data_IF_997675330450
#
_entry.id   IF_997675330450
#
_cell.length_a   1.000
_cell.length_b   1.000
_cell.length_c   1.000
_cell.angle_alpha   90.00
_cell.angle_beta   90.00
_cell.angle_gamma   90.00
#
_symmetry.space_group_name_H-M   'P 1'
#
loop_
_entity.id
_entity.type
_entity.pdbx_description
1 polymer ?
#
# COMPACT_ATOMS: atom_id res chain seq x y z
N UNK A 1 14.03 19.69 26.48
CA UNK A 1 14.81 18.72 26.27
C UNK A 1 14.68 18.50 24.42
N UNK A 2 16.13 19.08 23.51
CA UNK A 2 16.25 19.03 22.54
C UNK A 2 16.75 17.92 22.39
N UNK A 3 16.54 16.79 21.18
CA UNK A 3 17.08 15.61 20.36
C UNK A 3 17.29 15.70 19.44
N UNK A 4 18.43 15.48 18.93
CA UNK A 4 19.14 16.38 17.63
C UNK A 4 18.92 15.80 16.50
N UNK A 5 18.22 16.46 15.46
CA UNK A 5 18.15 15.50 13.97
C UNK A 5 19.15 15.21 13.34
N UNK A 6 19.96 14.58 13.92
CA UNK A 6 21.42 13.89 13.48
C UNK A 6 21.62 12.38 13.07
N UNK A 7 20.50 11.72 13.78
CA UNK A 7 20.71 10.52 13.78
C UNK A 7 20.43 9.27 12.57
N UNK A 8 19.37 9.55 11.97
CA UNK A 8 18.36 9.03 10.87
C UNK A 8 18.88 9.37 9.32
N UNK A 9 19.91 9.89 9.40
CA UNK A 9 21.02 10.36 8.24
C UNK A 9 21.60 8.79 8.06
N UNK A 10 22.50 8.38 8.67
CA UNK A 10 23.23 7.70 8.46
C UNK A 10 22.85 5.76 8.28
N UNK A 11 21.64 5.98 8.93
CA UNK A 11 21.08 4.62 9.74
C UNK A 11 20.02 4.46 8.00
N UNK A 12 19.73 5.17 7.24
CA UNK A 12 18.62 4.75 6.16
C UNK A 12 19.58 3.82 5.19
N UNK A 13 20.31 3.46 4.91
CA UNK A 13 20.91 2.59 4.06
C UNK A 13 19.84 1.13 3.76
N UNK A 14 18.89 1.09 3.14
CA UNK A 14 17.47 -0.30 2.92
C UNK A 14 18.56 -0.74 2.31
N UNK A 15 19.12 -1.96 2.92
CA UNK A 15 19.49 -3.27 2.52
C UNK A 15 17.98 -3.94 1.40
N UNK A 16 18.67 -3.52 -0.16
CA UNK A 16 18.08 -3.78 -1.34
C UNK A 16 17.92 -5.32 -0.93
N UNK A 17 16.06 -5.41 -0.84
CA UNK A 17 15.51 -6.60 -1.18
C UNK A 17 15.01 -6.65 -2.21
N UNK A 18 15.32 -7.42 -3.10
CA UNK A 18 14.74 -8.03 -4.72
C UNK A 18 12.95 -7.79 -4.99
N UNK A 19 12.71 -7.54 -3.42
CA UNK A 19 10.94 -7.51 -3.73
C UNK A 19 10.56 -6.12 -3.42
N UNK A 20 11.44 -5.28 -3.01
CA UNK A 20 10.57 -3.65 -2.80
C UNK A 20 10.07 -3.36 -1.87
N UNK A 21 10.01 -4.49 -0.51
CA UNK A 21 9.59 -4.53 0.91
C UNK A 21 10.71 -4.08 1.65
N UNK A 22 10.96 -3.39 2.38
CA UNK A 22 11.54 -2.66 3.21
C UNK A 22 11.12 -3.03 4.75
N UNK A 23 11.95 -3.57 5.67
CA UNK A 23 11.66 -3.48 7.20
C UNK A 23 12.77 -3.09 7.65
N UNK A 24 12.52 -2.37 8.64
CA UNK A 24 13.71 -1.37 9.00
C UNK A 24 13.56 -1.45 10.61
N UNK A 25 14.45 -1.19 11.70
CA UNK A 25 14.50 -0.96 13.09
C UNK A 25 15.89 -0.44 13.65
N UNK A 26 15.81 0.78 14.23
CA UNK A 26 16.78 1.55 14.73
C UNK A 26 16.76 1.84 15.72
N UNK A 27 17.71 1.77 16.59
CA UNK A 27 17.58 2.18 18.20
C UNK A 27 18.75 1.54 18.79
N UNK A 28 19.25 2.16 19.86
CA UNK A 28 20.19 1.22 20.75
C UNK A 28 19.76 0.30 22.04
N UNK A 29 18.40 1.39 22.45
CA UNK A 29 17.90 0.59 23.44
C UNK A 29 16.14 0.80 23.24
N UNK A 30 15.02 0.30 23.83
CA UNK A 30 14.04 -0.01 23.67
C UNK A 30 13.22 1.73 23.75
N UNK A 31 13.75 2.39 24.66
CA UNK A 31 13.27 3.86 24.24
C UNK A 31 13.42 4.55 22.86
N UNK A 32 14.67 4.14 22.19
CA UNK A 32 14.80 5.14 21.31
C UNK A 32 14.56 4.07 19.75
N UNK A 33 14.23 3.14 19.87
CA UNK A 33 13.51 2.30 18.60
C UNK A 33 12.90 2.49 18.02
N UNK A 34 12.77 2.91 16.65
CA UNK A 34 12.27 3.43 15.58
C UNK A 34 11.93 1.98 14.79
N UNK A 35 10.79 1.66 14.20
CA UNK A 35 10.29 0.71 13.57
C UNK A 35 10.07 1.17 11.88
N UNK A 36 10.16 1.09 11.11
CA UNK A 36 9.77 1.65 9.72
C UNK A 36 9.59 0.35 8.97
N UNK A 37 8.45 0.13 8.20
CA UNK A 37 7.66 -0.52 6.88
C UNK A 37 7.77 0.12 6.04
N UNK A 38 7.90 0.09 4.75
CA UNK A 38 8.07 0.62 3.51
C UNK A 38 8.03 -0.07 2.33
N UNK A 39 6.59 0.06 1.43
CA UNK A 39 6.29 -1.09 0.45
C UNK A 39 6.27 -0.23 -0.91
N UNK A 40 6.96 -0.57 -1.78
CA UNK A 40 6.56 -0.55 -3.33
C UNK A 40 5.44 -1.19 -3.69
N UNK A 41 4.49 -0.66 -4.52
CA UNK A 41 3.51 -0.90 -5.27
C UNK A 41 3.92 -1.36 -6.38
N UNK A 42 3.47 -3.13 -6.58
CA UNK A 42 3.70 -4.29 -7.27
C UNK A 42 4.15 -3.62 -8.63
N UNK A 43 3.58 -2.89 -9.37
CA UNK A 43 3.87 -2.34 -10.84
C UNK A 43 4.73 -1.46 -10.88
N UNK A 44 5.33 -0.96 -9.82
CA UNK A 44 6.23 -0.01 -10.03
C UNK A 44 7.80 -0.35 -9.88
N UNK A 45 8.91 0.39 -10.74
CA UNK A 45 10.13 0.07 -11.25
C UNK A 45 10.57 0.30 -10.05
N UNK A 46 11.10 -0.78 -9.44
CA UNK A 46 12.04 -0.13 -7.95
C UNK A 46 13.34 0.36 -7.78
N UNK A 47 13.62 0.95 -8.83
CA UNK A 47 14.41 2.07 -8.93
C UNK A 47 13.65 3.95 -8.81
N UNK A 48 12.90 3.69 -8.92
CA UNK A 48 11.73 4.29 -8.85
C UNK A 48 11.03 4.75 -7.56
N UNK A 49 11.06 3.08 -7.06
CA UNK A 49 10.01 3.53 -5.86
C UNK A 49 11.25 3.85 -4.90
N UNK A 50 12.61 2.91 -4.95
CA UNK A 50 13.65 3.53 -3.84
C UNK A 50 13.98 4.87 -3.96
N UNK A 51 13.91 5.48 -5.10
CA UNK A 51 13.97 7.39 -4.95
C UNK A 51 13.15 7.74 -4.78
N UNK A 52 11.65 7.46 -4.08
CA UNK A 52 10.60 7.99 -3.66
C UNK A 52 10.85 7.42 -1.82
N UNK A 53 11.28 6.59 -1.67
CA UNK A 53 11.01 5.73 0.01
C UNK A 53 12.80 6.90 0.29
N UNK A 54 13.30 7.41 0.01
CA UNK A 54 15.03 7.98 0.38
C UNK A 54 14.61 9.36 -0.03
N UNK A 55 13.85 9.70 -0.44
CA UNK A 55 13.50 11.48 -0.55
C UNK A 55 12.52 12.04 0.43
N UNK A 56 11.89 10.76 0.53
CA UNK A 56 10.51 11.24 1.89
C UNK A 56 11.29 11.45 3.14
N UNK A 57 12.23 11.29 3.51
CA UNK A 57 12.61 10.74 5.00
C UNK A 57 13.85 11.24 5.62
N UNK A 58 14.55 12.63 5.33
CA UNK A 58 15.36 13.27 5.15
C UNK A 58 15.73 13.01 7.16
N UNK A 59 14.62 13.53 7.78
CA UNK A 59 14.84 13.94 8.86
C UNK A 59 13.14 13.89 10.14
N UNK A 60 12.41 13.17 9.51
CA UNK A 60 11.16 12.89 10.20
C UNK A 60 11.03 11.04 10.81
N UNK A 61 10.45 11.53 12.33
CA UNK A 61 10.26 10.04 13.35
C UNK A 61 9.54 8.97 13.27
N UNK A 62 8.11 9.41 12.04
CA UNK A 62 7.67 8.93 11.75
C UNK A 62 6.49 9.44 10.63
N UNK A 63 6.91 9.03 9.37
CA UNK A 63 5.97 9.44 8.37
C UNK A 63 5.38 8.46 7.13
N UNK A 64 3.44 8.99 7.16
CA UNK A 64 2.91 8.39 6.73
C UNK A 64 2.52 8.97 5.43
N UNK A 65 3.36 8.24 4.00
CA UNK A 65 2.72 8.99 2.58
C UNK A 65 2.26 7.99 1.72
N UNK A 66 1.41 7.86 1.28
CA UNK A 66 1.05 7.75 0.10
C UNK A 66 1.04 8.35 -1.19
N UNK A 67 2.18 7.61 -2.08
CA UNK A 67 2.75 8.21 -3.41
C UNK A 67 2.47 7.12 -4.19
N UNK A 68 2.25 8.09 -6.18
CA UNK A 68 1.90 6.72 -6.89
C UNK A 68 3.07 5.82 -6.70
N UNK A 69 4.58 5.89 -6.36
CA UNK A 69 5.63 5.32 -6.67
C UNK A 69 5.64 4.21 -4.86
N UNK A 70 5.50 4.99 -3.78
CA UNK A 70 5.51 4.01 -2.57
C UNK A 70 4.57 4.16 -1.56
N UNK A 71 4.33 3.47 -0.65
CA UNK A 71 3.96 3.65 0.67
C UNK A 71 4.61 3.69 1.76
N UNK A 72 4.39 4.22 2.37
CA UNK A 72 5.01 4.58 4.21
C UNK A 72 4.13 4.68 4.93
N UNK A 73 4.04 3.51 5.98
CA UNK A 73 2.99 3.04 7.23
C UNK A 73 3.11 3.45 8.61
N UNK A 74 2.46 4.09 8.89
CA UNK A 74 1.96 4.26 10.39
C UNK A 74 0.42 4.07 10.63
N UNK A 75 -0.49 3.87 9.92
CA UNK A 75 -2.07 4.73 9.58
C UNK A 75 -2.55 3.41 8.73
N UNK A 76 -3.45 2.83 8.92
CA UNK A 76 -4.22 1.78 8.04
C UNK A 76 -4.96 2.36 7.50
N UNK A 77 -5.68 3.34 7.04
CA UNK A 77 -6.74 3.71 5.95
C UNK A 77 -6.21 5.37 5.59
N UNK A 78 -6.67 5.40 4.20
CA UNK A 78 -6.07 6.18 3.02
C UNK A 78 -7.14 6.33 1.85
N UNK A 79 -8.19 7.28 1.81
CA UNK A 79 -9.17 7.16 0.54
C UNK A 79 -8.86 8.68 -0.14
N UNK A 80 -9.58 8.64 -1.62
CA UNK A 80 -9.36 9.61 -2.28
C UNK A 80 -10.52 9.35 -2.96
N UNK A 81 -11.41 10.38 -3.22
CA UNK A 81 -12.55 10.44 -3.87
C UNK A 81 -12.51 10.66 -5.72
N UNK A 82 -12.89 9.82 -6.15
CA UNK A 82 -13.05 10.34 -7.74
C UNK A 82 -14.20 11.14 -7.90
N UNK A 83 -13.68 12.52 -8.42
CA UNK A 83 -14.81 13.79 -8.69
C UNK A 83 -15.86 13.21 -10.15
N UNK A 84 -15.41 11.91 -11.12
CA UNK A 84 -16.27 12.12 -11.99
C UNK A 84 -17.64 11.10 -11.63
N UNK A 85 -19.09 11.24 -12.21
CA UNK A 85 -19.88 10.79 -12.12
C UNK A 85 -19.71 9.61 -13.32
N UNK A 86 -20.41 8.60 -12.57
CA UNK A 86 -20.65 7.27 -13.09
C UNK A 86 -22.80 7.26 -13.85
N UNK A 87 -22.97 6.79 -14.49
CA UNK A 87 -24.56 6.55 -15.01
C UNK A 87 -25.34 5.99 -13.92
N UNK A 88 -24.44 5.28 -13.44
CA UNK A 88 -25.19 4.27 -12.25
C UNK A 88 -24.66 3.46 -11.32
N UNK A 89 -24.29 3.85 -9.65
CA UNK A 89 -23.74 3.89 -9.05
C UNK A 89 -23.99 2.03 -8.44
N UNK A 90 -25.12 1.77 -8.28
CA UNK A 90 -25.64 0.23 -8.42
C UNK A 90 -24.27 -0.59 -9.38
N UNK A 91 -25.00 -0.39 -9.81
CA UNK A 91 -24.09 -1.21 -11.55
C UNK A 91 -22.78 -0.66 -11.06
N UNK A 92 -22.12 -0.05 -10.76
CA UNK A 92 -20.67 0.34 -10.96
C UNK A 92 -20.13 -0.54 -9.22
N UNK A 93 -20.85 -0.40 -8.23
CA UNK A 93 -20.41 -0.61 -7.23
C UNK A 93 -20.58 -1.98 -7.40
N UNK A 94 -21.43 -2.59 -7.79
CA UNK A 94 -21.68 -4.30 -8.02
C UNK A 94 -20.40 -4.65 -8.78
N UNK A 95 -20.20 -4.34 -10.12
CA UNK A 95 -18.85 -4.37 -10.87
C UNK A 95 -17.53 -4.29 -9.74
N UNK A 96 -17.05 -3.06 -9.12
CA UNK A 96 -16.43 -2.90 -8.69
C UNK A 96 -16.28 -3.91 -7.02
N UNK A 97 -16.84 -4.57 -7.38
CA UNK A 97 -17.18 -5.65 -5.65
C UNK A 97 -16.66 -6.94 -6.24
N UNK A 98 -17.13 -6.86 -7.32
CA UNK A 98 -16.60 -8.78 -8.33
C UNK A 98 -15.12 -8.35 -8.25
N UNK A 99 -14.66 -7.53 -8.41
CA UNK A 99 -13.71 -7.13 -9.79
C UNK A 99 -12.56 -7.80 -8.10
N UNK A 100 -12.79 -6.47 -7.40
CA UNK A 100 -12.01 -6.47 -5.83
C UNK A 100 -11.78 -7.96 -5.31
N UNK A 101 -13.37 -8.39 -5.42
CA UNK A 101 -13.33 -9.97 -4.48
C UNK A 101 -12.58 -11.01 -5.58
N UNK A 102 -12.35 -10.74 -7.16
CA UNK A 102 -11.52 -11.79 -7.80
C UNK A 102 -9.84 -11.72 -7.58
N UNK A 103 -9.75 -9.81 -7.25
CA UNK A 103 -8.06 -9.76 -7.08
C UNK A 103 -7.95 -9.71 -5.43
N UNK A 104 -8.66 -9.96 -4.48
CA UNK A 104 -8.08 -10.75 -3.05
C UNK A 104 -7.59 -11.99 -3.22
N UNK A 105 -8.49 -12.96 -3.71
CA UNK A 105 -7.67 -14.53 -3.60
C UNK A 105 -6.50 -14.59 -4.30
N UNK A 106 -6.19 -13.97 -5.35
CA UNK A 106 -4.96 -13.35 -6.16
C UNK A 106 -4.01 -13.46 -5.55
N UNK A 107 -4.15 -11.97 -4.83
CA UNK A 107 -3.20 -11.25 -4.07
C UNK A 107 -2.65 -11.65 -2.58
N UNK A 108 -3.36 -12.33 -2.07
CA UNK A 108 -3.16 -13.50 -0.81
C UNK A 108 -2.48 -14.48 -1.33
N UNK A 109 -2.60 -15.30 -2.39
CA UNK A 109 -1.71 -16.37 -2.89
C UNK A 109 -0.52 -16.04 -3.33
N UNK A 110 -0.40 -14.83 -3.35
CA UNK A 110 1.34 -14.04 -4.03
C UNK A 110 2.24 -14.79 -3.07
N UNK A 111 3.28 -15.06 -3.46
CA UNK A 111 4.34 -15.79 -2.95
C UNK A 111 5.11 -14.68 -1.17
N UNK A 112 6.60 -14.75 -0.85
CA UNK A 112 7.09 -14.17 -0.25
C UNK A 112 7.79 -12.80 -0.82
N UNK A 113 7.80 -12.83 -1.52
CA UNK A 113 8.40 -11.70 -2.31
C UNK A 113 6.86 -10.68 -2.48
N UNK A 114 6.24 -11.18 -3.09
CA UNK A 114 4.93 -10.28 -3.50
C UNK A 114 3.73 -11.12 -3.34
N UNK A 115 3.04 -9.94 -2.65
CA UNK A 115 1.32 -10.15 -2.55
C UNK A 115 0.62 -9.50 -3.22
N UNK A 116 0.80 -8.78 -4.33
CA UNK A 116 -0.05 -8.01 -5.27
C UNK A 116 -0.64 -8.12 -6.64
N UNK A 117 -1.77 -8.27 -6.56
CA UNK A 117 -2.57 -8.19 -7.98
C UNK A 117 -3.16 -6.97 -8.13
N UNK A 118 -3.11 -6.78 -9.90
CA UNK A 118 -3.88 -6.00 -10.35
C UNK A 118 -4.74 -6.33 -11.30
N UNK A 119 -6.05 -5.87 -11.82
CA UNK A 119 -6.97 -5.90 -13.09
C UNK A 119 -8.00 -4.85 -13.32
N UNK A 120 -8.63 -5.65 -14.43
CA UNK A 120 -9.79 -4.93 -14.94
C UNK A 120 -10.72 -5.28 -15.19
N UNK A 121 -11.70 -4.38 -15.43
CA UNK A 121 -13.51 -5.02 -16.43
C UNK A 121 -13.99 -4.10 -16.96
N UNK A 122 -15.05 -4.23 -17.53
CA UNK A 122 -16.16 -3.33 -18.54
C UNK A 122 -16.75 -2.63 -17.25
N UNK A 123 -16.56 -1.40 -16.72
CA UNK A 123 -18.06 -0.81 -16.37
C UNK A 123 -19.08 -0.23 -17.36
N UNK A 124 -19.57 0.27 -16.25
CA UNK A 124 -20.90 0.90 -17.32
C UNK A 124 -20.23 2.34 -17.97
N UNK A 125 -20.98 2.64 -18.94
CA UNK A 125 -20.72 3.73 -20.58
C UNK A 125 -19.28 3.22 -20.72
N UNK A 126 -19.10 1.94 -20.88
CA UNK A 126 -17.79 2.28 -21.87
C UNK A 126 -16.30 2.08 -21.15
N UNK A 127 -17.06 2.54 -19.41
CA UNK A 127 -15.63 2.74 -19.10
C UNK A 127 -14.68 1.54 -18.51
N UNK A 128 -13.67 1.48 -18.87
CA UNK A 128 -12.75 0.35 -18.14
C UNK A 128 -12.63 0.73 -16.92
N UNK A 129 -12.54 -0.16 -15.64
CA UNK A 129 -12.28 -0.07 -14.31
C UNK A 129 -11.47 -0.71 -13.85
N UNK A 130 -10.48 0.00 -13.61
CA UNK A 130 -9.12 -0.70 -12.99
C UNK A 130 -9.24 -0.61 -11.47
N UNK A 131 -8.69 -1.94 -10.88
CA UNK A 131 -8.23 -1.92 -9.11
C UNK A 131 -7.02 -2.83 -9.06
N UNK A 132 -6.81 -2.30 -7.96
CA UNK A 132 -5.12 -3.48 -7.56
C UNK A 132 -5.62 -3.47 -5.80
N UNK A 133 -5.05 -4.92 -5.54
CA UNK A 133 -4.84 -4.76 -4.21
C UNK A 133 -3.65 -5.32 -3.61
N UNK A 134 -3.29 -5.03 -2.84
CA UNK A 134 -1.67 -5.45 -2.18
C UNK A 134 -1.63 -5.52 -0.69
N UNK A 135 -1.14 -6.84 -0.12
CA UNK A 135 -0.78 -6.93 1.52
C UNK A 135 1.07 -6.66 1.23
N UNK A 136 1.29 -6.28 2.73
CA UNK A 136 3.01 -6.66 2.73
C UNK A 136 3.31 -8.20 2.55
N UNK A 137 4.68 -8.86 2.07
CA UNK A 137 5.09 -10.03 2.22
C UNK A 137 5.31 -10.63 2.85
N UNK A 138 5.55 -10.32 4.27
CA UNK A 138 5.69 -10.69 5.52
C UNK A 138 4.24 -11.27 6.16
N UNK A 139 3.09 -11.18 6.19
CA UNK A 139 1.86 -11.07 6.53
C UNK A 139 1.63 -12.99 5.78
N UNK A 140 1.06 -13.53 6.69
CA UNK A 140 0.36 -15.18 5.75
C UNK A 140 -0.44 -15.11 4.51
N UNK A 141 -0.73 -15.74 4.39
CA UNK A 141 -1.88 -15.83 2.94
C UNK A 141 -3.11 -15.74 4.00
N UNK A 142 -3.43 -16.33 5.26
CA UNK A 142 -5.30 -15.83 6.30
C UNK A 142 -4.93 -14.03 6.40
N UNK A 143 -3.73 -14.11 6.71
CA UNK A 143 -3.82 -12.52 7.34
C UNK A 143 -4.19 -11.69 6.46
N UNK A 144 -3.43 -11.89 5.26
CA UNK A 144 -3.64 -11.10 4.00
C UNK A 144 -5.16 -11.14 3.61
N UNK A 145 -5.76 -12.11 2.92
CA UNK A 145 -6.94 -12.65 2.84
C UNK A 145 -7.65 -11.69 3.41
N UNK A 146 -8.42 -11.74 4.71
CA UNK A 146 -8.89 -11.62 6.28
C UNK A 146 -9.01 -9.57 6.33
N UNK A 147 -7.59 -9.17 5.91
CA UNK A 147 -7.04 -7.48 5.58
C UNK A 147 -8.34 -7.37 4.46
N UNK A 148 -7.72 -8.02 3.26
CA UNK A 148 -8.71 -7.75 1.93
C UNK A 148 -9.84 -7.59 2.06
N UNK A 149 -10.96 -9.02 2.61
CA UNK A 149 -11.96 -8.63 2.86
C UNK A 149 -13.03 -7.46 3.26
N UNK A 150 -12.43 -6.87 4.56
CA UNK A 150 -12.72 -5.88 4.94
C UNK A 150 -12.55 -4.57 4.09
N UNK A 151 -11.58 -4.31 3.67
CA UNK A 151 -11.05 -3.11 2.34
C UNK A 151 -12.39 -3.53 1.52
N UNK A 152 -12.09 -4.48 0.96
CA UNK A 152 -12.73 -4.73 -0.21
C UNK A 152 -14.57 -4.86 -0.40
N UNK A 153 -15.27 -5.22 0.84
CA UNK A 153 -16.28 -4.69 1.53
C UNK A 153 -16.69 -3.53 1.27
N UNK A 154 -15.45 -2.67 2.56
CA UNK A 154 -16.04 -1.38 2.64
C UNK A 154 -15.87 -0.24 1.42
N UNK A 155 -15.08 -0.38 0.69
CA UNK A 155 -14.88 0.21 -1.16
C UNK A 155 -16.19 0.32 -1.39
N UNK A 156 -17.15 -0.35 -2.11
CA UNK A 156 -18.50 -0.54 -3.26
C UNK A 156 -19.38 0.23 -2.21
N UNK A 157 -19.26 0.35 -0.98
CA UNK A 157 -20.24 0.34 0.16
C UNK A 157 -20.42 1.72 0.82
N UNK A 158 -19.03 2.46 1.34
CA UNK A 158 -18.92 3.44 2.40
C UNK A 158 -17.77 4.44 1.72
N UNK A 159 -16.70 3.60 0.81
CA UNK A 159 -15.91 4.67 -0.06
C UNK A 159 -16.58 5.24 -1.16
N UNK A 160 -15.99 6.70 -1.39
CA UNK A 160 -15.64 6.73 -2.48
C UNK A 160 -16.72 7.35 -4.06
N UNK A 161 -18.33 7.18 -3.60
CA UNK A 161 -19.07 7.27 -4.39
C UNK A 161 -19.11 8.93 -4.69
#
# INVERSE_FOLDING_TARGET
>A
MAFSHQFLRPIFHPKSTPDGFYNFSAGRQNSDKANTIALCRGDVNLDACRSCITQLCPNQKEVIGWYDNCIMETSPLFYKWNINNVSSLVQFNQVLRTLLEGLRSKAASGSSVSKFTAGKTSAPDFKTLYALVQCTPDVSKMECNDCLVTITGYIPTRCCN
#
